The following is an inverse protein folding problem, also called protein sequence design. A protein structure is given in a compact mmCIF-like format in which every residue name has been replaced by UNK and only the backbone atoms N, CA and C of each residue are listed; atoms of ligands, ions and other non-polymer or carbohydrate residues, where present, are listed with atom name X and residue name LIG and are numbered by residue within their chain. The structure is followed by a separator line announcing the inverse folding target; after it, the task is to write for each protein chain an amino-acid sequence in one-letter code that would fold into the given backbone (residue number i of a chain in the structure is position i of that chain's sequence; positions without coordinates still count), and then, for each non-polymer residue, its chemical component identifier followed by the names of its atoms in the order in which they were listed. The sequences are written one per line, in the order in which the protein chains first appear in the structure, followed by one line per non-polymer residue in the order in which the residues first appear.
data_IF_838945542539
#
_entry.id   IF_838945542539
#
_cell.length_a   1.000
_cell.length_b   1.000
_cell.length_c   1.000
_cell.angle_alpha   90.00
_cell.angle_beta   90.00
_cell.angle_gamma   90.00
#
_symmetry.space_group_name_H-M   'P 1'
#
loop_
_entity.id
_entity.type
_entity.pdbx_description
1 polymer ?
#
# COMPACT_ATOMS: atom_id res chain seq x y z
N UNK A 1 -2.31 19.45 -16.50
CA UNK A 1 -1.94 19.37 -15.72
C UNK A 1 -2.17 18.41 -15.56
N UNK A 2 -2.88 18.66 -15.96
CA UNK A 2 -2.78 17.18 -16.43
C UNK A 2 -3.01 16.89 -14.92
N UNK A 3 -3.39 16.58 -14.43
CA UNK A 3 -3.04 16.46 -13.21
C UNK A 3 -4.22 16.17 -12.39
N UNK A 4 -5.07 16.79 -12.76
CA UNK A 4 -6.40 16.57 -11.62
C UNK A 4 -6.89 15.01 -12.19
N UNK A 5 -6.73 14.98 -13.12
CA UNK A 5 -7.30 13.90 -13.66
C UNK A 5 -6.94 12.77 -13.25
N UNK A 6 -5.70 12.74 -12.46
CA UNK A 6 -5.15 11.90 -11.90
C UNK A 6 -5.38 11.73 -10.75
N UNK A 7 -6.39 12.08 -10.32
CA UNK A 7 -6.93 11.40 -8.58
C UNK A 7 -6.80 10.23 -8.36
N UNK A 8 -7.13 9.47 -9.70
CA UNK A 8 -7.36 8.20 -9.70
C UNK A 8 -5.55 7.06 -9.51
N UNK A 9 -4.79 8.39 -10.43
CA UNK A 9 -3.66 8.19 -10.43
C UNK A 9 -2.41 8.34 -8.92
N UNK A 10 -2.97 9.49 -8.55
CA UNK A 10 -2.60 9.77 -7.02
C UNK A 10 -2.69 8.87 -5.92
N UNK A 11 -3.67 7.81 -6.29
CA UNK A 11 -3.75 6.69 -5.10
C UNK A 11 -2.55 5.69 -5.49
N UNK A 12 -1.69 5.95 -6.41
CA UNK A 12 -0.80 4.91 -6.46
C UNK A 12 0.46 5.54 -6.01
N UNK A 13 0.91 4.71 -4.99
CA UNK A 13 2.26 4.84 -4.67
C UNK A 13 3.62 3.57 -5.15
N UNK A 14 4.83 4.58 -5.57
CA UNK A 14 5.80 3.68 -5.83
C UNK A 14 7.14 3.88 -4.86
N UNK A 15 7.35 2.68 -4.86
CA UNK A 15 8.15 2.27 -3.93
C UNK A 15 7.92 1.60 -2.69
N UNK A 16 8.87 0.90 -2.70
CA UNK A 16 8.69 0.19 -0.99
C UNK A 16 9.17 0.79 0.13
N UNK A 17 9.79 2.41 -0.01
CA UNK A 17 9.77 3.42 0.92
C UNK A 17 8.52 3.95 1.13
N UNK A 18 7.91 4.18 -0.22
CA UNK A 18 6.80 5.14 0.06
C UNK A 18 5.91 4.52 0.73
N UNK A 19 5.72 2.72 0.43
CA UNK A 19 4.92 2.11 1.23
C UNK A 19 4.91 1.59 1.87
N UNK A 20 6.38 1.67 3.02
CA UNK A 20 6.66 1.51 4.16
C UNK A 20 5.92 3.04 5.06
N UNK A 21 6.20 4.41 4.53
CA UNK A 21 5.66 4.90 5.01
C UNK A 21 4.04 5.19 5.03
N UNK A 22 3.25 4.49 3.84
CA UNK A 22 1.92 4.58 3.82
C UNK A 22 1.47 3.96 4.84
N UNK A 23 1.95 2.61 5.24
CA UNK A 23 1.77 1.34 6.33
C UNK A 23 2.63 1.60 7.75
N UNK A 24 3.07 2.63 7.82
CA UNK A 24 3.68 2.74 9.33
C UNK A 24 4.73 1.87 9.57
N UNK A 25 5.24 1.32 8.56
CA UNK A 25 6.23 -0.16 8.66
C UNK A 25 7.56 0.37 8.60
N UNK A 26 8.58 -0.30 9.12
CA UNK A 26 10.09 0.19 8.41
C UNK A 26 10.08 -0.60 7.48
N UNK A 27 11.33 -0.15 6.22
CA UNK A 27 11.62 -0.62 5.24
C UNK A 27 11.86 -2.30 5.66
N UNK A 28 12.50 -2.86 5.88
CA UNK A 28 12.51 -4.64 5.98
C UNK A 28 11.41 -5.27 6.25
N UNK A 29 10.26 -4.78 6.92
CA UNK A 29 9.07 -5.52 7.52
C UNK A 29 8.42 -5.30 6.04
N UNK A 30 8.54 -4.29 5.75
CA UNK A 30 7.98 -3.70 4.41
C UNK A 30 8.11 -4.81 3.07
N UNK A 31 9.25 -4.79 3.02
CA UNK A 31 9.85 -5.79 1.97
C UNK A 31 9.66 -7.04 2.06
N UNK A 32 9.38 -7.55 3.54
CA UNK A 32 8.82 -9.17 3.95
C UNK A 32 7.45 -9.15 3.33
N UNK A 33 6.87 -8.07 3.30
CA UNK A 33 4.86 -8.03 2.81
C UNK A 33 5.27 -8.54 1.70
N UNK A 34 5.71 -7.39 1.01
CA UNK A 34 5.71 -7.10 -0.54
C UNK A 34 6.45 -8.70 -1.04
N UNK A 35 7.18 -8.94 -0.55
CA UNK A 35 7.87 -10.31 -1.58
C UNK A 35 7.28 -11.52 -1.02
N UNK A 36 6.48 -11.62 0.07
CA UNK A 36 5.57 -12.99 0.51
C UNK A 36 4.02 -12.00 0.26
N UNK A 37 3.86 -11.32 -0.59
CA UNK A 37 2.34 -11.13 -0.82
C UNK A 37 1.52 -11.51 0.08
N UNK A 38 1.78 -10.41 1.06
CA UNK A 38 0.97 -9.96 2.58
C UNK A 38 0.29 -9.29 2.64
N UNK A 39 0.77 -8.30 1.54
CA UNK A 39 -0.13 -6.52 1.38
C UNK A 39 -0.41 -6.13 -0.11
N UNK A 40 -1.73 -5.80 -0.35
CA UNK A 40 -1.85 -5.70 -1.55
C UNK A 40 -0.66 -4.71 -2.56
N UNK A 41 -0.13 -5.16 -3.66
CA UNK A 41 0.88 -4.60 -4.29
C UNK A 41 1.35 -5.39 -5.81
N UNK A 42 2.11 -4.66 -6.29
CA UNK A 42 2.66 -5.09 -7.49
C UNK A 42 3.84 -5.07 -7.90
N UNK A 43 4.67 -5.61 -8.48
CA UNK A 43 5.73 -5.62 -9.31
C UNK A 43 5.69 -5.53 -10.48
N UNK A 44 6.60 -4.01 -10.86
CA UNK A 44 6.28 -3.30 -11.79
C UNK A 44 7.87 -2.95 -12.49
N UNK A 45 8.69 -3.81 -13.28
CA UNK A 45 9.63 -3.63 -13.67
C UNK A 45 10.32 -3.82 -12.31
N UNK A 46 11.57 -2.92 -12.39
CA UNK A 46 12.35 -3.02 -10.03
C UNK A 46 11.62 -2.28 -9.30
N UNK A 47 10.35 -2.00 -9.52
CA UNK A 47 9.79 -1.40 -8.32
C UNK A 47 7.91 -1.85 -8.23
N UNK A 48 7.94 -1.84 -6.83
CA UNK A 48 6.74 -2.38 -6.24
C UNK A 48 5.92 -0.71 -6.62
N UNK A 49 4.51 -1.02 -6.69
CA UNK A 49 3.66 -0.05 -6.94
C UNK A 49 2.54 -0.68 -5.75
N UNK A 50 1.45 0.26 -5.17
CA UNK A 50 0.33 0.01 -4.78
C UNK A 50 -0.30 1.27 -4.75
N UNK A 51 -1.90 1.18 -4.20
CA UNK A 51 -2.86 1.75 -4.10
C UNK A 51 -3.07 1.81 -3.03
N UNK A 52 -3.05 3.41 -2.42
CA UNK A 52 -3.17 3.89 -1.09
C UNK A 52 -4.21 3.52 -0.61
N UNK A 53 -5.43 3.32 -1.24
CA UNK A 53 -6.58 2.97 -0.99
C UNK A 53 -6.85 1.48 -0.69
N UNK A 54 -6.34 0.53 -1.41
CA UNK A 54 -6.09 -0.70 -1.50
C UNK A 54 -5.44 -1.73 -0.12
N UNK A 55 -4.07 -0.53 0.11
CA UNK A 55 -3.96 -0.65 1.50
C UNK A 55 -4.50 -0.08 2.26
N UNK A 56 -5.26 0.59 2.67
CA UNK A 56 -6.11 1.07 3.87
C UNK A 56 -6.95 0.22 4.05
N UNK A 57 -7.53 -0.43 3.28
CA UNK A 57 -8.57 -1.03 3.24
C UNK A 57 -8.29 -2.56 3.88
N UNK A 58 -7.21 -2.62 2.97
CA UNK A 58 -6.34 -4.19 3.71
C UNK A 58 -6.01 -4.39 5.41
N UNK A 59 -5.33 -2.95 5.68
CA UNK A 59 -5.31 -2.88 7.39
C UNK A 59 -6.42 -2.02 8.14
N UNK A 60 -7.21 -1.43 7.28
CA UNK A 60 -8.28 -1.14 8.42
C UNK A 60 -9.63 -0.97 8.02
N UNK A 61 -10.01 -1.89 7.12
CA UNK A 61 -11.44 -2.30 6.26
C UNK A 61 -12.10 -3.06 7.08
N UNK A 62 -12.27 -3.35 6.46
CA UNK A 62 -13.36 -4.86 7.49
C UNK A 62 -12.62 -5.78 8.21
N UNK A 63 -11.24 -5.90 8.17
CA UNK A 63 -10.68 -6.38 9.37
C UNK A 63 -10.09 -5.58 10.41
N UNK A 64 -10.65 -4.27 10.33
CA UNK A 64 -10.00 -3.41 11.01
C UNK A 64 -11.48 -3.51 12.29
N UNK A 65 -11.99 -3.48 11.42
CA UNK A 65 -13.72 -3.14 12.40
C UNK A 65 -13.47 -4.69 13.31
N UNK A 66 -12.97 -6.11 12.60
CA UNK A 66 -13.17 -6.84 13.37
C UNK A 66 -12.35 -7.40 14.20
N UNK A 67 -10.80 -6.43 13.75
CA UNK A 67 -9.87 -6.14 14.65
C UNK A 67 -10.45 -5.77 16.34
N UNK A 68 -11.19 -4.91 15.93
CA UNK A 68 -11.27 -3.72 16.83
C UNK A 68 -12.29 -4.14 18.11
N UNK A 69 -13.13 -4.99 16.99
CA UNK A 69 -13.97 -5.91 18.18
C UNK A 69 -13.40 -6.92 19.46
N UNK A 70 -12.18 -7.25 18.73
CA UNK A 70 -11.76 -8.63 18.99
C UNK A 70 -10.29 -8.13 19.87
#
# INVERSE_FOLDING_TARGET
MDNQQNSDNLDLIWGAEAISREINANRRRTFYYLQNGLIPAKKVGELWVASRKSLHRHFLGDDMEGLGNG
#
